data_IF_691868983800
#
_entry.id   IF_691868983800
#
_cell.length_a   1.000
_cell.length_b   1.000
_cell.length_c   1.000
_cell.angle_alpha   90.00
_cell.angle_beta   90.00
_cell.angle_gamma   90.00
#
_symmetry.space_group_name_H-M   'P 1'
#
loop_
_entity.id
_entity.type
_entity.pdbx_description
1 polymer ?
#
# COMPACT_ATOMS: atom_id res chain seq x y z
N UNK A 1 -18.13 0.39 -8.83
CA UNK A 1 -17.27 1.31 -8.43
C UNK A 1 -16.20 1.37 -9.39
N UNK A 2 -16.09 2.81 -9.75
CA UNK A 2 -14.89 2.56 -10.73
C UNK A 2 -13.67 3.27 -9.92
N UNK A 3 -12.43 3.44 -10.36
CA UNK A 3 -11.35 3.53 -9.45
C UNK A 3 -11.02 4.60 -9.73
N UNK A 4 -10.33 5.70 -9.24
CA UNK A 4 -10.07 6.90 -9.70
C UNK A 4 -8.47 6.63 -10.73
N UNK A 5 -8.88 6.77 -11.83
CA UNK A 5 -7.94 7.02 -12.90
C UNK A 5 -6.81 7.31 -12.95
N UNK A 6 -6.50 8.59 -12.03
CA UNK A 6 -4.98 9.02 -11.87
C UNK A 6 -4.67 8.05 -11.10
N UNK A 7 -5.04 7.58 -10.29
CA UNK A 7 -4.25 6.41 -9.27
C UNK A 7 -4.21 5.13 -10.07
N UNK A 8 -4.79 4.76 -11.11
CA UNK A 8 -4.73 3.16 -11.72
C UNK A 8 -3.56 3.88 -12.67
N UNK A 9 -3.56 4.67 -13.07
CA UNK A 9 -2.20 5.27 -13.96
C UNK A 9 -1.21 5.27 -13.28
N UNK A 10 -0.93 5.79 -11.92
CA UNK A 10 0.39 6.01 -11.19
C UNK A 10 1.05 3.98 -10.68
N UNK A 11 0.36 3.62 -10.20
CA UNK A 11 0.01 2.49 -10.26
C UNK A 11 0.25 1.13 -10.76
N UNK A 12 0.49 1.80 -12.11
CA UNK A 12 0.37 0.73 -13.59
C UNK A 12 1.84 1.30 -14.50
N UNK A 13 2.75 1.56 -13.55
CA UNK A 13 3.90 2.21 -14.12
C UNK A 13 5.13 1.43 -13.90
N UNK A 14 6.30 1.83 -14.98
CA UNK A 14 7.48 1.36 -14.52
C UNK A 14 7.80 2.14 -12.94
N UNK A 15 8.01 2.91 -12.98
CA UNK A 15 8.38 3.45 -11.36
C UNK A 15 7.65 3.01 -10.67
N UNK A 16 6.65 2.43 -10.88
CA UNK A 16 5.80 1.74 -9.74
C UNK A 16 6.24 0.73 -9.41
N UNK A 17 6.50 0.01 -10.66
CA UNK A 17 6.95 -1.83 -10.01
C UNK A 17 8.61 -1.51 -10.21
N UNK A 18 8.89 -0.82 -10.67
CA UNK A 18 10.42 -0.82 -9.58
C UNK A 18 10.34 -0.16 -8.26
N UNK A 19 9.86 0.29 -7.70
CA UNK A 19 9.03 0.84 -6.28
C UNK A 19 9.45 -0.39 -5.37
N UNK A 20 7.93 -1.14 -6.08
CA UNK A 20 7.44 -2.19 -5.17
C UNK A 20 8.48 -3.35 -4.92
N UNK A 21 9.25 -3.64 -6.19
CA UNK A 21 9.99 -4.71 -6.16
C UNK A 21 11.58 -4.42 -5.20
N UNK A 22 11.38 -3.04 -4.93
CA UNK A 22 12.66 -2.57 -4.23
C UNK A 22 11.89 -2.71 -2.89
N UNK A 23 10.88 -2.64 -2.53
CA UNK A 23 10.53 -2.44 -1.31
C UNK A 23 10.33 -3.83 -0.66
N UNK A 24 9.73 -4.57 -1.76
CA UNK A 24 9.77 -6.61 -1.16
C UNK A 24 11.19 -7.17 -0.87
N UNK A 25 12.01 -6.26 -1.65
CA UNK A 25 13.17 -6.59 -1.51
C UNK A 25 14.18 -6.41 -0.23
N UNK A 26 13.72 -4.85 0.16
CA UNK A 26 14.57 -4.54 1.61
C UNK A 26 13.37 -5.00 2.74
N UNK A 27 12.77 -4.98 2.38
CA UNK A 27 11.38 -5.83 3.75
C UNK A 27 10.64 -6.85 2.91
N UNK A 28 11.46 -7.61 3.11
CA UNK A 28 10.75 -8.99 2.71
C UNK A 28 10.00 -9.88 3.63
N UNK A 29 9.43 -9.82 4.41
CA UNK A 29 8.88 -9.61 5.36
C UNK A 29 7.40 -9.52 5.85
N UNK A 30 6.33 -9.92 5.96
CA UNK A 30 5.44 -9.12 6.36
C UNK A 30 5.44 -8.84 7.80
N UNK A 31 5.19 -6.87 7.44
CA UNK A 31 5.84 -6.21 8.47
C UNK A 31 4.47 -6.43 10.14
N UNK A 32 3.17 -6.52 9.34
CA UNK A 32 1.95 -6.94 9.96
C UNK A 32 2.13 -8.57 10.74
N UNK A 33 2.67 -9.45 10.47
CA UNK A 33 2.74 -10.54 10.85
C UNK A 33 3.66 -10.85 11.40
N UNK A 34 5.22 -9.76 11.32
CA UNK A 34 6.10 -9.68 12.23
C UNK A 34 5.65 -8.88 13.30
N UNK A 35 4.60 -7.82 13.58
CA UNK A 35 4.65 -7.41 14.84
C UNK A 35 4.02 -8.47 15.76
N UNK A 36 3.60 -9.39 15.34
CA UNK A 36 3.34 -10.26 15.82
C UNK A 36 3.95 -11.82 16.02
N UNK A 37 5.30 -11.44 16.00
CA UNK A 37 6.31 -12.64 16.10
C UNK A 37 6.41 -13.82 14.85
N UNK A 38 5.47 -13.35 13.98
CA UNK A 38 5.27 -14.74 12.89
C UNK A 38 6.04 -13.79 11.39
N UNK A 39 6.75 -15.00 11.03
CA UNK A 39 7.80 -14.59 9.91
C UNK A 39 6.93 -15.09 9.06
N UNK A 40 6.44 -14.25 8.15
CA UNK A 40 5.51 -14.43 6.65
C UNK A 40 6.50 -14.06 6.05
N UNK A 41 6.53 -14.70 4.64
CA UNK A 41 6.93 -13.80 3.43
C UNK A 41 6.05 -12.71 2.69
N UNK A 42 6.14 -11.50 2.74
CA UNK A 42 5.59 -10.47 1.79
C UNK A 42 5.33 -10.68 0.38
N UNK A 43 4.08 -10.55 -0.18
CA UNK A 43 4.31 -10.93 -1.42
C UNK A 43 3.38 -9.33 -1.81
N UNK A 44 3.20 -8.44 -1.38
CA UNK A 44 2.35 -7.14 -1.40
C UNK A 44 2.62 -5.96 -1.07
N UNK A 45 2.26 -4.59 -1.73
CA UNK A 45 3.35 -3.73 -1.19
C UNK A 45 1.59 -2.65 -0.90
N UNK A 46 1.09 -2.38 -0.07
CA UNK A 46 0.39 -0.94 0.74
C UNK A 46 0.77 -0.34 0.84
N UNK A 47 0.04 0.75 0.52
CA UNK A 47 0.09 2.33 0.65
C UNK A 47 -0.52 2.51 2.38
N UNK A 48 0.26 2.89 3.29
CA UNK A 48 -0.14 3.51 4.73
C UNK A 48 -1.15 4.54 4.50
N UNK A 49 -0.95 5.46 4.29
CA UNK A 49 -2.08 6.60 3.74
C UNK A 49 -2.19 6.45 2.44
N UNK A 50 -3.73 6.06 1.85
CA UNK A 50 -4.10 6.00 0.61
C UNK A 50 -3.96 7.13 -0.52
N UNK A 51 -3.58 6.56 -1.67
CA UNK A 51 -2.78 7.23 -2.46
C UNK A 51 -4.43 7.98 -2.99
N UNK A 52 -5.55 7.38 -2.82
CA UNK A 52 -6.82 8.42 -3.26
C UNK A 52 -7.66 9.04 -2.09
N UNK A 53 -6.29 9.82 -0.92
CA UNK A 53 -7.32 10.16 0.12
C UNK A 53 -6.70 11.80 -0.66
N UNK A 54 -6.18 12.02 -1.04
CA UNK A 54 -5.86 13.25 -1.42
C UNK A 54 -6.48 13.53 -3.15
N UNK A 55 -6.72 15.06 -3.50
CA UNK A 55 -6.72 15.29 -4.97
C UNK A 55 -6.44 15.42 -6.12
N UNK A 56 -5.60 16.21 -5.59
CA UNK A 56 -4.45 16.64 -6.61
C UNK A 56 -3.38 15.21 -6.96
N UNK A 57 -3.58 15.19 -8.46
CA UNK A 57 -2.19 14.27 -8.90
C UNK A 57 -0.90 14.35 -8.47
N UNK A 58 -0.52 15.33 -8.24
CA UNK A 58 0.93 15.99 -7.84
C UNK A 58 0.80 15.21 -6.34
N UNK A 59 -0.21 15.37 -5.66
CA UNK A 59 -0.05 15.34 -4.07
C UNK A 59 -0.10 13.17 -4.07
N UNK A 60 -0.98 12.72 -5.00
CA UNK A 60 -0.98 11.37 -5.26
C UNK A 60 0.14 10.64 -5.41
N UNK A 61 0.72 11.39 -6.53
CA UNK A 61 2.13 10.51 -6.72
C UNK A 61 3.12 10.73 -5.46
N UNK A 62 3.14 11.90 -4.74
CA UNK A 62 3.65 11.89 -3.70
C UNK A 62 3.63 11.04 -2.36
N UNK A 63 2.33 10.62 -2.45
CA UNK A 63 1.93 9.40 -1.73
C UNK A 63 2.47 7.79 -1.85
N UNK A 64 1.99 7.84 -3.72
CA UNK A 64 2.19 6.52 -4.28
C UNK A 64 3.89 6.07 -4.45
N UNK A 65 4.80 7.02 -4.62
CA UNK A 65 5.88 6.98 -4.77
C UNK A 65 7.09 7.43 -3.67
N UNK A 66 6.38 7.80 -2.41
CA UNK A 66 7.31 7.94 -1.11
C UNK A 66 7.41 6.45 -0.34
N UNK A 67 8.51 5.77 -0.46
CA UNK A 67 9.15 5.09 0.06
C UNK A 67 8.76 4.59 1.48
N UNK A 68 8.71 5.80 2.29
CA UNK A 68 8.06 5.17 3.89
C UNK A 68 6.42 5.58 4.09
N UNK A 69 5.54 5.71 2.89
CA UNK A 69 4.16 5.36 2.79
C UNK A 69 4.27 4.15 2.34
N UNK A 70 5.15 3.31 1.95
CA UNK A 70 4.57 1.46 1.72
C UNK A 70 4.82 0.55 2.85
N UNK A 71 4.33 -0.26 2.71
CA UNK A 71 4.91 -1.38 3.67
C UNK A 71 4.52 -2.66 3.34
N UNK A 72 5.35 -4.09 3.39
CA UNK A 72 4.80 -5.09 2.99
C UNK A 72 4.69 -5.68 3.71
N UNK A 73 3.60 -6.46 2.81
CA UNK A 73 2.51 -7.11 3.73
C UNK A 73 2.29 -8.69 2.74
N UNK A 74 1.51 -9.65 3.46
CA UNK A 74 1.51 -11.03 3.10
C UNK A 74 -0.07 -11.02 2.43
N UNK A 75 -0.33 -11.60 1.50
CA UNK A 75 -1.89 -11.32 1.29
C UNK A 75 -3.17 -11.10 2.34
N UNK A 76 -2.95 -12.04 2.56
CA UNK A 76 -4.13 -12.22 4.09
C UNK A 76 -4.38 -10.83 5.14
N UNK A 77 -2.58 -10.33 5.32
CA UNK A 77 -2.59 -9.18 6.02
C UNK A 77 -3.54 -7.93 5.25
N UNK A 78 -2.48 -8.13 4.38
CA UNK A 78 -3.49 -7.01 3.08
C UNK A 78 -4.37 -6.71 3.11
N UNK A 79 -5.75 -7.93 2.54
CA UNK A 79 -6.89 -7.97 2.82
C UNK A 79 -7.71 -7.85 3.95
N UNK A 80 -6.69 -8.06 4.74
CA UNK A 80 -7.01 -7.38 6.59
C UNK A 80 -7.25 -5.80 6.55
N UNK A 81 -6.22 -5.44 5.86
CA UNK A 81 -6.17 -4.33 6.27
C UNK A 81 -6.94 -2.96 5.43
N UNK A 82 -7.72 -3.83 4.19
CA UNK A 82 -8.47 -3.19 3.26
C UNK A 82 -9.90 -3.14 3.92
N UNK A 83 -9.84 -4.65 4.99
CA UNK A 83 -11.27 -4.74 5.25
C UNK A 83 -11.85 -3.33 6.28
N UNK A 84 -10.81 -3.34 7.40
CA UNK A 84 -10.81 -2.45 8.43
C UNK A 84 -10.92 -0.84 7.36
N UNK A 85 -9.93 -0.52 6.89
CA UNK A 85 -10.51 0.46 5.78
C UNK A 85 -11.37 0.73 5.76
N UNK A 86 -12.05 0.01 4.89
CA UNK A 86 -13.61 -0.18 3.97
C UNK A 86 -14.72 0.11 5.73
N UNK A 87 -14.52 -0.38 6.79
CA UNK A 87 -15.56 -0.82 8.05
C UNK A 87 -15.05 0.15 8.26
N UNK A 88 -14.56 0.80 8.61
CA UNK A 88 -14.11 2.46 9.18
C UNK A 88 -13.85 3.53 9.06
N UNK A 89 -13.97 3.63 7.75
CA UNK A 89 -13.87 4.93 7.73
C UNK A 89 -13.79 5.57 7.76
N UNK A 90 -13.60 5.25 8.05
CA UNK A 90 -13.53 5.67 8.73
C UNK A 90 -13.28 5.99 9.99
N UNK A 91 -13.04 6.11 9.94
CA UNK A 91 -13.00 6.59 10.78
C UNK A 91 -12.83 6.76 11.12
N UNK A 92 -12.36 6.84 11.14
CA UNK A 92 -12.34 7.65 11.65
C UNK A 92 -11.38 7.97 12.00
N UNK A 93 -11.07 7.73 12.03
CA UNK A 93 -11.07 8.33 12.14
C UNK A 93 -10.75 8.76 12.41
#
# INVERSE_FOLDING_TARGET
MSRNPTYIKLINCQTWRNLRNRQLKMRPLCEECRSKGIYTSATEVHHRIPVESVRSEQAMKKLAYDPENLVSLCHECHVEVHKYSRGKDIVKN
#
